data_IF_130761009062
#
_entry.id   IF_130761009062
#
_cell.length_a   1.000
_cell.length_b   1.000
_cell.length_c   1.000
_cell.angle_alpha   90.00
_cell.angle_beta   90.00
_cell.angle_gamma   90.00
#
_symmetry.space_group_name_H-M   'P 1'
#
loop_
_entity.id
_entity.type
_entity.pdbx_description
1 polymer ?
#
# COMPACT_ATOMS: atom_id res chain seq x y z
N UNK A 1 17.40 13.46 -9.45
CA UNK A 1 16.70 13.72 -7.87
C UNK A 1 16.08 11.89 -7.75
N UNK A 2 16.48 11.49 -6.66
CA UNK A 2 16.20 10.33 -6.50
C UNK A 2 14.70 10.34 -6.08
N UNK A 3 14.19 9.29 -6.32
CA UNK A 3 12.54 8.93 -5.94
C UNK A 3 12.24 7.54 -4.90
N UNK A 4 11.80 7.82 -4.09
CA UNK A 4 11.18 6.71 -3.34
C UNK A 4 9.53 6.19 -3.83
N UNK A 5 9.20 4.87 -4.05
CA UNK A 5 8.29 4.66 -4.01
C UNK A 5 7.39 3.22 -3.46
N UNK A 6 6.40 4.03 -2.96
CA UNK A 6 5.51 2.64 -1.91
C UNK A 6 4.55 2.29 -2.77
N UNK A 7 3.87 0.82 -2.98
CA UNK A 7 2.46 0.66 -2.85
C UNK A 7 1.79 0.26 -1.67
N UNK A 8 0.90 0.36 -1.11
CA UNK A 8 0.15 0.21 0.04
C UNK A 8 -1.56 -0.38 -0.78
N UNK A 9 -1.38 -2.04 -0.48
CA UNK A 9 -2.27 -2.19 -0.52
C UNK A 9 -3.73 -2.78 0.21
N UNK A 10 -5.00 -2.87 0.43
CA UNK A 10 -6.04 -2.95 1.51
C UNK A 10 -6.44 -4.37 1.27
N UNK A 11 -6.14 -5.02 2.24
CA UNK A 11 -6.68 -6.10 2.64
C UNK A 11 -7.96 -6.30 3.05
N UNK A 12 -8.95 -5.43 3.36
CA UNK A 12 -10.04 -5.33 3.29
C UNK A 12 -11.12 -6.55 3.30
N UNK A 13 -11.72 -7.47 3.64
CA UNK A 13 -12.23 -8.25 3.36
C UNK A 13 -13.16 -8.00 1.81
N UNK A 14 -14.00 -6.61 1.97
CA UNK A 14 -14.58 -6.62 0.67
C UNK A 14 -13.92 -6.10 -0.45
N UNK A 15 -12.35 -6.48 -0.74
CA UNK A 15 -11.40 -6.37 -1.54
C UNK A 15 -11.55 -7.92 -2.31
N UNK A 16 -12.06 -8.86 -1.56
CA UNK A 16 -12.00 -10.37 -1.92
C UNK A 16 -12.85 -11.17 -2.40
N UNK A 17 -13.96 -10.09 -2.17
CA UNK A 17 -15.27 -10.30 -2.76
C UNK A 17 -15.22 -10.56 -4.36
N UNK A 18 -15.93 -10.72 -4.99
CA UNK A 18 -16.17 -10.89 -6.80
C UNK A 18 -16.95 -9.55 -6.81
N UNK A 19 -15.87 -8.97 -7.82
CA UNK A 19 -16.72 -7.98 -8.47
C UNK A 19 -18.13 -8.15 -9.44
N UNK A 20 -19.27 -7.39 -9.39
CA UNK A 20 -20.20 -7.76 -9.81
C UNK A 20 -19.64 -7.62 -11.31
N UNK A 21 -20.07 -8.68 -12.38
CA UNK A 21 -19.46 -8.49 -13.74
C UNK A 21 -20.75 -7.60 -14.62
N UNK A 22 -19.85 -7.02 -15.63
CA UNK A 22 -20.86 -6.45 -16.41
C UNK A 22 -21.61 -7.49 -17.35
N UNK A 23 -22.31 -7.55 -17.64
CA UNK A 23 -22.62 -8.64 -18.59
C UNK A 23 -22.93 -8.30 -20.03
N UNK A 24 -22.45 -8.02 -21.11
CA UNK A 24 -22.94 -7.85 -22.32
C UNK A 24 -23.74 -8.84 -23.18
N UNK A 25 -25.22 -8.14 -23.34
CA UNK A 25 -25.80 -9.20 -23.83
C UNK A 25 -25.62 -10.22 -25.10
N UNK A 26 -24.51 -9.88 -25.28
CA UNK A 26 -24.36 -9.84 -27.06
C UNK A 26 -23.52 -11.48 -27.05
N UNK A 27 -22.90 -10.96 -25.57
CA UNK A 27 -21.63 -12.29 -25.61
C UNK A 27 -22.19 -13.40 -25.03
N UNK A 28 -21.94 -14.71 -25.44
CA UNK A 28 -22.13 -15.98 -24.63
C UNK A 28 -21.07 -16.19 -23.49
N UNK A 29 -21.45 -17.26 -22.64
CA UNK A 29 -21.83 -16.85 -21.04
C UNK A 29 -20.05 -17.47 -20.79
N UNK A 30 -19.24 -18.19 -21.99
CA UNK A 30 -18.15 -18.65 -22.07
C UNK A 30 -17.49 -17.43 -22.75
N UNK A 31 -17.55 -16.37 -23.36
CA UNK A 31 -16.94 -15.55 -23.66
C UNK A 31 -16.60 -14.66 -22.57
N UNK A 32 -17.31 -14.04 -21.52
CA UNK A 32 -17.98 -13.23 -20.65
C UNK A 32 -16.59 -13.22 -19.45
N UNK A 33 -16.19 -12.04 -19.25
CA UNK A 33 -14.75 -12.39 -18.23
C UNK A 33 -15.86 -13.06 -16.86
N UNK A 34 -15.14 -13.83 -16.50
CA UNK A 34 -15.23 -14.67 -15.15
C UNK A 34 -14.81 -13.57 -13.91
N UNK A 35 -15.93 -13.83 -13.17
CA UNK A 35 -15.80 -12.84 -11.59
C UNK A 35 -14.18 -13.07 -11.01
N UNK A 36 -13.97 -11.88 -10.92
CA UNK A 36 -12.67 -11.21 -10.40
C UNK A 36 -12.94 -10.20 -9.33
N UNK A 37 -11.77 -11.22 -8.45
CA UNK A 37 -12.06 -9.85 -6.66
C UNK A 37 -11.55 -8.65 -7.40
N UNK A 38 -11.39 -7.54 -6.62
CA UNK A 38 -11.11 -6.28 -6.47
C UNK A 38 -9.37 -6.38 -5.63
N UNK A 39 -9.52 -7.50 -5.21
CA UNK A 39 -7.89 -7.60 -4.65
C UNK A 39 -7.00 -8.33 -5.93
N UNK A 40 -7.71 -9.17 -6.50
CA UNK A 40 -6.94 -9.56 -7.92
C UNK A 40 -6.25 -8.64 -8.96
N UNK A 41 -7.21 -7.62 -8.97
CA UNK A 41 -7.33 -6.21 -9.73
C UNK A 41 -6.19 -5.48 -9.07
N UNK A 42 -6.08 -5.16 -7.68
CA UNK A 42 -4.99 -4.54 -6.75
C UNK A 42 -4.10 -4.92 -6.82
N UNK A 43 -3.42 -6.72 -6.76
CA UNK A 43 -2.36 -7.25 -6.91
C UNK A 43 -1.79 -7.37 -8.54
N UNK A 44 -2.52 -7.37 -9.34
CA UNK A 44 -1.95 -7.41 -10.97
C UNK A 44 -1.48 -5.88 -11.37
N UNK A 45 -2.33 -4.97 -10.95
CA UNK A 45 -2.21 -3.53 -11.10
C UNK A 45 -0.79 -3.20 -10.12
N UNK A 46 -0.62 -3.64 -8.80
CA UNK A 46 0.97 -3.61 -8.10
C UNK A 46 1.69 -3.96 -8.58
N UNK A 47 1.76 -5.37 -9.51
CA UNK A 47 2.80 -6.29 -10.03
C UNK A 47 3.18 -5.63 -11.34
N UNK A 48 1.91 -5.06 -12.22
CA UNK A 48 2.57 -4.44 -13.21
C UNK A 48 3.29 -3.07 -13.05
N UNK A 49 2.92 -2.18 -12.35
CA UNK A 49 3.22 -1.14 -11.74
C UNK A 49 5.03 -1.68 -11.28
N UNK A 50 5.00 -2.51 -10.15
CA UNK A 50 6.74 -2.71 -10.10
C UNK A 50 7.13 -3.10 -11.15
N UNK A 51 6.70 -3.91 -11.88
CA UNK A 51 7.52 -4.18 -13.19
C UNK A 51 8.15 -3.24 -14.27
N UNK A 52 7.31 -2.27 -14.25
CA UNK A 52 7.08 -0.94 -15.00
C UNK A 52 8.79 -0.09 -14.62
N UNK A 53 7.79 0.19 -13.35
CA UNK A 53 9.13 1.08 -12.25
C UNK A 53 10.57 0.58 -12.33
N UNK A 54 10.96 -1.01 -12.36
CA UNK A 54 11.82 -1.23 -12.56
C UNK A 54 12.65 -1.91 -13.82
N UNK A 55 11.83 -1.57 -14.85
CA UNK A 55 12.34 -1.45 -16.51
C UNK A 55 12.85 -0.39 -16.46
N UNK A 56 12.28 0.98 -15.78
CA UNK A 56 12.49 2.18 -16.46
C UNK A 56 13.44 2.93 -16.01
N UNK A 57 13.64 2.14 -14.63
CA UNK A 57 14.94 3.10 -13.55
C UNK A 57 15.44 2.16 -13.06
N UNK A 58 16.36 1.42 -13.93
CA UNK A 58 17.33 0.09 -13.42
C UNK A 58 18.69 0.60 -12.66
N UNK A 59 18.64 1.81 -13.03
CA UNK A 59 20.14 2.11 -11.97
C UNK A 59 19.25 2.86 -10.56
N UNK A 60 18.41 3.68 -10.53
CA UNK A 60 17.44 4.39 -9.22
C UNK A 60 16.64 2.99 -9.10
N UNK A 61 16.74 2.08 -8.74
CA UNK A 61 15.98 0.82 -8.26
C UNK A 61 16.41 0.11 -7.37
N UNK A 62 16.16 1.38 -5.67
CA UNK A 62 16.08 1.25 -4.65
C UNK A 62 14.35 0.97 -4.53
N UNK A 63 14.33 -0.43 -4.59
CA UNK A 63 12.95 -1.05 -4.01
C UNK A 63 11.60 -0.11 -3.90
N UNK A 64 10.84 -0.55 -5.19
CA UNK A 64 9.31 -0.37 -4.17
C UNK A 64 8.92 -0.83 -3.27
N UNK A 65 8.72 -0.38 -2.46
CA UNK A 65 8.01 -1.17 -1.20
C UNK A 65 6.97 -1.25 -0.76
N UNK A 66 6.54 -2.51 -0.87
CA UNK A 66 5.01 -2.69 -1.34
C UNK A 66 4.68 -3.37 0.12
N UNK A 67 3.89 -2.79 0.55
CA UNK A 67 3.09 -3.21 1.88
C UNK A 67 1.41 -3.15 2.07
N UNK A 68 1.47 -4.17 2.73
CA UNK A 68 -0.51 -4.34 2.65
C UNK A 68 -0.86 -4.01 3.84
N UNK A 69 -2.29 -3.74 3.83
CA UNK A 69 -2.66 -3.25 4.70
C UNK A 69 -3.61 -4.29 5.34
N UNK A 70 -2.74 -5.34 6.36
CA UNK A 70 -3.92 -6.11 7.40
C UNK A 70 -3.52 -5.90 8.19
N UNK A 71 -4.17 -6.60 9.47
CA UNK A 71 -4.04 -6.35 11.02
C UNK A 71 -3.14 -6.21 11.73
N UNK A 72 -1.88 -6.33 10.90
CA UNK A 72 -0.35 -5.45 11.04
C UNK A 72 0.28 -5.64 9.46
N UNK A 73 0.59 -4.15 9.43
CA UNK A 73 0.92 -4.27 7.90
C UNK A 73 2.28 -5.18 7.69
N UNK A 74 1.74 -5.44 6.77
CA UNK A 74 3.27 -6.40 6.25
C UNK A 74 3.80 -6.25 5.18
N UNK A 75 4.90 -5.86 5.37
CA UNK A 75 5.97 -5.54 4.25
C UNK A 75 6.44 -6.89 3.66
N UNK A 76 5.83 -6.66 1.94
CA UNK A 76 6.41 -7.65 1.30
C UNK A 76 7.70 -6.77 0.31
N UNK A 77 9.22 -7.40 0.43
CA UNK A 77 10.24 -7.11 0.40
C UNK A 77 10.72 -6.97 -1.33
N UNK A 78 10.61 -5.46 -2.08
CA UNK A 78 10.41 -5.42 -3.83
C UNK A 78 12.18 -5.06 -4.04
N UNK A 79 12.20 -5.68 -5.37
CA UNK A 79 13.62 -5.13 -5.93
C UNK A 79 13.14 -6.44 -7.15
N UNK A 80 13.87 -5.67 -8.14
CA UNK A 80 13.79 -6.19 -9.72
C UNK A 80 13.98 -7.39 -9.98
N UNK A 81 14.85 -8.31 -9.59
CA UNK A 81 15.35 -9.56 -8.98
C UNK A 81 14.11 -10.36 -8.21
N UNK A 82 13.60 -9.46 -7.46
CA UNK A 82 12.24 -10.61 -6.43
C UNK A 82 10.72 -10.27 -6.99
N UNK A 83 10.64 -9.88 -8.09
CA UNK A 83 9.09 -9.69 -8.84
C UNK A 83 8.60 -11.50 -8.29
N UNK A 84 8.97 -12.61 -8.54
CA UNK A 84 7.98 -13.70 -8.33
C UNK A 84 8.19 -14.23 -7.11
N UNK A 85 9.11 -13.81 -6.26
CA UNK A 85 9.10 -13.58 -4.11
C UNK A 85 7.69 -12.14 -3.93
N UNK A 86 7.83 -11.08 -4.97
CA UNK A 86 7.03 -10.09 -4.13
C UNK A 86 5.18 -10.97 -5.06
N UNK A 87 5.15 -11.52 -6.10
CA UNK A 87 4.26 -12.44 -6.34
C UNK A 87 3.68 -13.54 -5.17
N UNK A 88 4.79 -14.38 -5.12
CA UNK A 88 4.50 -15.52 -3.70
C UNK A 88 3.61 -14.64 -2.61
N UNK A 89 4.51 -13.53 -1.95
CA UNK A 89 4.43 -12.88 -0.87
C UNK A 89 2.72 -12.19 -1.05
N UNK A 90 2.29 -11.86 -1.86
CA UNK A 90 0.84 -11.38 -2.32
C UNK A 90 -0.06 -12.75 -2.92
N UNK A 91 0.16 -14.05 -3.18
CA UNK A 91 -0.11 -15.36 -2.89
C UNK A 91 -0.63 -15.90 -1.54
N UNK A 92 0.60 -15.31 -0.52
CA UNK A 92 -0.24 -16.08 0.74
C UNK A 92 -1.11 -15.09 1.66
N UNK A 93 -1.14 -13.87 1.23
CA UNK A 93 -2.21 -12.67 1.86
C UNK A 93 -3.35 -13.15 1.97
N UNK A 94 -4.02 -13.16 2.75
CA UNK A 94 -5.31 -13.53 3.64
C UNK A 94 -6.12 -12.13 3.82
N UNK A 95 -7.56 -12.09 3.07
CA UNK A 95 -8.14 -11.20 4.01
C UNK A 95 -8.06 -10.55 5.69
N UNK A 96 -8.23 -9.58 6.02
CA UNK A 96 -8.23 -9.31 7.31
C UNK A 96 -8.72 -9.43 8.15
N UNK A 97 -8.95 -9.77 9.43
CA UNK A 97 -10.20 -9.57 10.13
C UNK A 97 -10.71 -8.79 10.40
N UNK A 98 -12.18 -8.39 10.32
CA UNK A 98 -12.69 -6.83 10.24
C UNK A 98 -12.10 -6.47 11.99
N UNK A 99 -12.03 -5.39 11.54
CA UNK A 99 -11.43 -5.06 12.39
C UNK A 99 -12.52 -3.45 13.75
N UNK A 100 -12.83 -4.70 14.61
CA UNK A 100 -13.35 -3.38 15.94
C UNK A 100 -12.65 -1.99 15.57
N UNK A 101 -13.90 -0.87 15.10
CA UNK A 101 -13.80 0.31 14.21
C UNK A 101 -12.58 1.22 15.15
N UNK A 102 -11.78 0.90 15.70
CA UNK A 102 -10.70 1.58 15.97
C UNK A 102 -9.11 1.55 16.12
N UNK A 103 -9.04 0.30 14.74
CA UNK A 103 -8.03 0.26 14.26
C UNK A 103 -7.58 0.61 12.61
N UNK A 104 -6.53 1.95 12.42
CA UNK A 104 -6.53 2.60 11.63
C UNK A 104 -5.29 1.60 10.57
N UNK A 105 -5.84 0.69 10.17
CA UNK A 105 -4.69 -0.57 9.22
C UNK A 105 -4.35 0.11 8.02
N UNK A 106 -4.93 1.05 7.42
CA UNK A 106 -4.52 1.50 6.24
C UNK A 106 -3.38 2.74 6.71
N UNK A 107 -3.73 3.28 8.06
CA UNK A 107 -2.70 4.72 8.26
C UNK A 107 -1.71 3.76 9.42
N UNK A 108 -1.94 2.71 9.53
CA UNK A 108 -0.76 2.01 10.03
C UNK A 108 0.18 1.33 8.88
N UNK A 109 -0.36 1.42 7.39
CA UNK A 109 0.62 0.32 5.94
C UNK A 109 1.26 1.97 6.02
N UNK A 110 0.59 2.78 5.66
CA UNK A 110 1.16 3.72 5.61
C UNK A 110 2.37 4.15 6.09
N UNK A 111 2.28 4.17 7.46
CA UNK A 111 3.64 4.43 8.16
C UNK A 111 4.50 3.67 8.16
N UNK A 112 4.08 2.24 8.06
CA UNK A 112 4.98 1.03 8.21
C UNK A 112 6.29 1.25 6.37
N UNK A 113 5.33 1.35 5.41
CA UNK A 113 5.92 1.87 4.24
C UNK A 113 6.90 3.02 4.21
N UNK A 114 6.51 3.58 5.26
CA UNK A 114 7.53 5.39 5.04
C UNK A 114 8.45 4.81 6.22
N UNK A 115 8.60 4.14 6.95
CA UNK A 115 9.56 3.77 7.78
C UNK A 115 11.03 2.91 7.01
N UNK A 116 10.55 3.06 5.68
CA UNK A 116 11.51 2.50 4.92
C UNK A 116 12.52 3.28 4.20
N UNK A 117 11.99 5.03 4.25
CA UNK A 117 12.69 6.52 3.35
C UNK A 117 14.01 6.51 4.27
N UNK A 118 14.95 6.34 3.75
CA UNK A 118 16.01 6.67 3.97
C UNK A 118 15.94 8.50 4.24
N UNK A 119 16.44 9.53 4.83
CA UNK A 119 16.21 10.60 4.72
C UNK A 119 17.43 11.44 4.21
N UNK A 120 17.24 11.37 2.87
CA UNK A 120 18.27 11.85 1.73
C UNK A 120 17.17 13.28 1.72
N UNK A 121 18.17 14.26 2.08
CA UNK A 121 17.53 15.59 1.67
C UNK A 121 16.68 16.07 0.51
N UNK A 122 17.16 15.05 -0.85
CA UNK A 122 16.50 15.26 -1.90
C UNK A 122 16.04 13.94 -2.64
N UNK A 123 15.25 13.54 -1.64
CA UNK A 123 14.15 12.40 -2.42
C UNK A 123 12.97 12.79 -2.31
N UNK A 124 12.02 12.83 -3.76
CA UNK A 124 10.63 12.46 -3.86
C UNK A 124 10.21 11.33 -3.34
N UNK A 125 9.03 11.43 -2.25
CA UNK A 125 8.26 10.09 -2.15
C UNK A 125 6.87 9.76 -2.33
N UNK A 126 7.18 9.35 -3.57
CA UNK A 126 5.43 8.61 -3.91
C UNK A 126 4.89 7.42 -3.56
N UNK A 127 3.51 7.38 -2.99
CA UNK A 127 2.91 6.52 -2.05
C UNK A 127 1.99 6.59 -3.17
N UNK A 128 1.36 5.31 -3.55
CA UNK A 128 0.08 4.74 -4.30
C UNK A 128 -0.35 4.05 -3.38
N UNK A 129 -1.63 3.96 -2.90
CA UNK A 129 -2.73 3.24 -2.12
C UNK A 129 -3.21 2.56 -3.64
N UNK A 130 -3.83 1.46 -3.17
CA UNK A 130 -5.06 1.00 -3.56
C UNK A 130 -5.87 0.30 -2.71
N UNK A 131 -6.91 0.78 -2.73
CA UNK A 131 -8.05 0.25 -1.79
C UNK A 131 -9.17 0.20 -2.35
N UNK A 132 -10.52 -0.51 -1.41
CA UNK A 132 -11.74 -0.29 -1.90
C UNK A 132 -12.55 0.53 -1.17
N UNK A 133 -13.33 1.76 -1.78
CA UNK A 133 -13.75 2.62 -0.99
C UNK A 133 -15.19 1.64 0.25
N UNK A 134 -15.32 2.16 1.24
CA UNK A 134 -16.52 1.89 1.39
C UNK A 134 -17.56 2.36 1.86
N UNK A 135 -17.82 3.51 0.66
CA UNK A 135 -18.55 4.48 0.65
C UNK A 135 -18.68 5.21 -0.91
N UNK A 136 -19.54 5.68 -1.28
CA UNK A 136 -19.82 6.41 -2.82
C UNK A 136 -19.34 8.05 -1.91
N UNK A 137 -19.41 8.48 -1.09
CA UNK A 137 -19.34 9.80 0.12
C UNK A 137 -17.68 9.66 0.40
N UNK A 138 -16.95 8.65 -0.20
CA UNK A 138 -15.37 9.05 0.10
C UNK A 138 -14.78 9.74 -1.33
N UNK A 139 -14.82 10.94 -1.25
CA UNK A 139 -13.97 11.46 -2.32
C UNK A 139 -12.44 10.68 -2.56
N UNK A 140 -11.42 11.25 -3.38
CA UNK A 140 -10.57 11.03 -4.12
C UNK A 140 -9.70 10.74 -2.92
N UNK A 141 -9.19 11.48 -1.48
CA UNK A 141 -8.35 11.59 -0.79
C UNK A 141 -8.74 10.94 0.76
N UNK A 142 -10.05 10.70 0.50
CA UNK A 142 -11.15 9.89 2.54
C UNK A 142 -11.00 8.41 1.99
N UNK A 143 -10.85 7.99 3.27
CA UNK A 143 -11.19 6.45 3.20
C UNK A 143 -11.23 5.69 4.69
N UNK A 144 -12.31 5.12 4.63
CA UNK A 144 -12.37 4.08 6.10
C UNK A 144 -11.84 2.89 6.09
N UNK A 145 -11.70 2.56 7.30
CA UNK A 145 -11.26 0.53 7.79
C UNK A 145 -12.64 0.29 7.67
N UNK A 146 -13.92 0.80 7.85
CA UNK A 146 -15.47 -0.30 7.93
C UNK A 146 -16.28 0.55 7.25
N UNK A 147 -17.19 0.12 7.07
CA UNK A 147 -18.15 1.35 6.46
C UNK A 147 -18.95 1.75 7.33
N UNK A 148 -19.00 1.78 8.98
CA UNK A 148 -19.29 2.46 9.65
C UNK A 148 -18.37 3.40 10.37
N UNK A 149 -16.90 3.13 10.21
CA UNK A 149 -15.88 3.74 10.70
C UNK A 149 -15.68 5.24 10.62
N UNK A 150 -15.01 5.83 11.30
CA UNK A 150 -14.17 7.12 10.79
C UNK A 150 -13.64 7.59 9.64
N UNK A 151 -14.12 8.15 9.15
CA UNK A 151 -13.31 9.02 7.91
C UNK A 151 -12.20 9.02 8.20
N UNK A 152 -11.08 8.86 7.13
CA UNK A 152 -9.64 9.65 7.48
C UNK A 152 -9.27 9.98 6.15
N UNK A 153 -7.56 11.01 6.13
CA UNK A 153 -7.79 12.13 4.90
C UNK A 153 -6.55 11.62 5.00
N UNK A 154 -6.07 10.85 3.34
CA UNK A 154 -5.31 9.51 3.51
C UNK A 154 -3.62 10.58 3.33
N UNK A 155 -3.36 12.31 3.06
CA UNK A 155 -2.69 13.26 3.22
C UNK A 155 -2.08 13.69 4.65
N UNK A 156 -2.97 13.10 4.97
CA UNK A 156 -3.11 13.77 6.53
C UNK A 156 -2.16 12.68 7.41
N UNK A 157 -2.48 11.27 6.83
CA UNK A 157 -2.03 9.65 7.30
C UNK A 157 -0.63 10.06 7.36
N UNK A 158 -0.45 10.63 5.41
CA UNK A 158 0.62 10.33 4.77
C UNK A 158 2.04 11.78 5.45
N UNK A 159 1.48 12.71 6.20
CA UNK A 159 2.10 14.19 6.75
C UNK A 159 2.33 13.31 8.13
N UNK A 160 1.58 12.30 9.09
CA UNK A 160 1.85 12.55 10.41
C UNK A 160 2.87 10.92 10.10
N UNK A 161 2.33 10.44 9.23
CA UNK A 161 3.96 9.01 8.95
C UNK A 161 5.24 9.70 8.87
N UNK A 162 5.48 10.62 7.89
CA UNK A 162 6.78 11.65 8.13
C UNK A 162 7.16 12.57 9.04
N UNK A 163 5.93 13.52 9.83
CA UNK A 163 6.64 13.78 10.57
C UNK A 163 6.84 12.75 11.68
N UNK A 164 6.27 11.42 12.07
CA UNK A 164 6.81 10.29 12.99
C UNK A 164 8.21 9.76 12.69
N UNK A 165 8.61 9.71 11.59
CA UNK A 165 9.67 9.46 11.19
C UNK A 165 10.71 10.76 11.26
N UNK A 166 10.48 12.05 10.93
CA UNK A 166 11.44 12.94 11.31
C UNK A 166 11.85 12.90 12.34
N UNK A 167 10.63 12.93 13.84
CA UNK A 167 10.91 12.94 15.19
C UNK A 167 11.97 11.64 15.17
N UNK A 168 11.51 10.98 15.35
CA UNK A 168 11.99 9.64 15.33
C UNK A 168 13.99 9.05 14.99
N UNK A 169 14.03 10.26 14.33
CA UNK A 169 15.26 10.56 13.18
C UNK A 169 16.23 11.30 14.25
N UNK A 170 15.50 12.77 14.50
CA UNK A 170 16.16 13.78 15.21
C UNK A 170 16.61 13.35 16.44
N UNK A 171 15.65 11.94 17.56
CA UNK A 171 15.98 12.09 18.70
C UNK A 171 17.03 10.89 18.71
N UNK A 172 16.83 9.69 17.75
CA UNK A 172 18.24 9.09 17.20
C UNK A 172 19.78 9.70 17.06
N UNK A 173 19.86 11.00 16.70
CA UNK A 173 20.70 11.65 15.68
C UNK A 173 21.10 12.26 17.55
N UNK A 174 20.54 12.72 18.48
CA UNK A 174 20.42 13.79 19.37
C UNK A 174 21.41 12.85 20.24
N UNK A 175 20.76 11.10 21.02
CA UNK A 175 21.00 10.23 21.83
C UNK A 175 22.78 9.42 21.36
N UNK A 176 23.25 10.05 20.11
CA UNK A 176 24.55 9.72 19.14
C UNK A 176 25.76 10.65 19.82
N UNK A 177 25.03 11.78 20.53
CA UNK A 177 26.58 12.77 20.68
C UNK A 177 26.02 12.72 22.29
N UNK A 178 26.26 11.39 22.97
CA UNK A 178 27.22 11.44 24.28
C UNK A 178 28.32 10.72 23.97
N UNK A 179 29.55 11.60 24.44
CA UNK A 179 30.33 11.06 24.36
C UNK A 179 30.44 10.25 25.61
N UNK A 180 30.76 8.44 25.96
CA UNK A 180 30.94 7.92 26.91
C UNK A 180 32.13 8.61 27.28
N UNK A 181 32.65 9.80 28.35
CA UNK A 181 33.89 9.93 28.80
C UNK A 181 33.81 8.79 29.87
#
# INVERSE_FOLDING_TARGET
MSIFSAVVLDANPLAFEPVPVYNNPESSPNQQIPPHSTWAAMVEGALEYCRLAYALCPKETGSVALTVAEKKPNKIPGSYNALPHIQQGLATVRQREPTNGNQDAIGSAIAKAMDSVSPRTHQLHLIVLLMQTQSDEENTFLYRDTGGGQVNDMRYAVLEAHRKITMKQLVSRNNKVVPQF
#
